data_IF_349846531452
#
_entry.id   IF_349846531452
#
_cell.length_a   1.000
_cell.length_b   1.000
_cell.length_c   1.000
_cell.angle_alpha   90.00
_cell.angle_beta   90.00
_cell.angle_gamma   90.00
#
_symmetry.space_group_name_H-M   'P 1'
#
loop_
_entity.id
_entity.type
_entity.pdbx_description
1 polymer ?
#
# COMPACT_ATOMS: atom_id res chain seq x y z
N UNK A 1 21.20 -3.83 -1.66
CA UNK A 1 20.87 -2.71 -2.16
C UNK A 1 19.35 -3.14 -2.06
N UNK A 2 18.25 -2.49 -2.37
CA UNK A 2 17.14 -2.88 -1.81
C UNK A 2 16.24 -2.00 -3.16
N UNK A 3 16.11 -2.75 -4.17
CA UNK A 3 14.85 -2.46 -5.12
C UNK A 3 13.71 -1.96 -4.91
N UNK A 4 13.24 -0.65 -5.88
CA UNK A 4 11.92 -0.32 -5.62
C UNK A 4 11.82 0.41 -6.84
N UNK A 5 9.99 0.39 -6.75
CA UNK A 5 9.24 0.31 -8.12
C UNK A 5 8.10 1.68 -7.63
N UNK A 6 8.02 2.19 -8.89
CA UNK A 6 6.47 3.33 -8.68
C UNK A 6 6.16 3.20 -10.38
N UNK A 7 4.39 2.81 -10.01
CA UNK A 7 3.64 3.37 -10.80
C UNK A 7 2.82 4.11 -11.11
N UNK A 8 2.57 5.21 -11.67
CA UNK A 8 0.94 5.63 -10.98
C UNK A 8 0.87 6.33 -12.70
N UNK A 9 -0.84 6.73 -12.69
CA UNK A 9 -1.06 7.81 -13.20
C UNK A 9 -2.09 8.54 -13.38
N UNK A 10 -1.91 10.21 -13.05
CA UNK A 10 -2.35 11.61 -12.97
C UNK A 10 -2.93 11.81 -11.00
N UNK A 11 -4.04 10.80 -10.62
CA UNK A 11 -4.47 10.79 -9.29
C UNK A 11 -3.94 9.92 -8.72
N UNK A 12 -3.31 8.82 -8.96
CA UNK A 12 -3.18 7.63 -8.26
C UNK A 12 -1.71 7.22 -8.59
N UNK A 13 -0.87 6.62 -7.13
CA UNK A 13 0.18 6.00 -7.40
C UNK A 13 0.59 4.35 -6.66
N UNK A 14 1.13 4.05 -7.27
CA UNK A 14 1.75 2.28 -6.38
C UNK A 14 3.13 2.74 -6.66
N UNK A 15 3.65 2.62 -4.91
CA UNK A 15 5.20 2.73 -4.72
C UNK A 15 5.55 1.06 -4.49
N UNK A 16 6.37 0.13 -4.63
CA UNK A 16 6.85 -0.79 -3.96
C UNK A 16 8.28 -0.38 -3.51
N UNK A 17 8.66 -1.03 -2.00
CA UNK A 17 10.03 -1.28 -1.97
C UNK A 17 10.18 -2.97 -1.19
N UNK A 18 11.52 -3.33 -1.92
CA UNK A 18 11.56 -4.68 -1.25
C UNK A 18 12.42 -4.63 -0.05
N UNK A 19 12.25 -5.98 0.91
CA UNK A 19 12.83 -5.84 2.03
C UNK A 19 13.76 -7.48 2.14
N UNK A 20 14.64 -7.77 2.19
CA UNK A 20 15.16 -9.12 2.50
C UNK A 20 14.74 -9.80 3.38
N UNK A 21 15.00 -11.27 3.50
CA UNK A 21 13.70 -12.35 4.75
C UNK A 21 14.97 -13.24 4.29
N UNK A 22 14.72 -13.91 5.54
CA UNK A 22 15.53 -15.33 5.49
C UNK A 22 14.93 -16.07 4.43
N UNK A 23 13.80 -15.84 3.77
CA UNK A 23 13.54 -17.32 3.05
C UNK A 23 13.64 -16.50 1.28
N UNK A 24 13.98 -15.18 1.23
CA UNK A 24 14.23 -14.61 0.36
C UNK A 24 13.57 -12.97 0.04
N UNK A 25 12.98 -12.07 -0.89
CA UNK A 25 12.29 -11.37 -0.70
C UNK A 25 11.00 -11.04 -0.12
N UNK A 26 10.63 -9.87 0.61
CA UNK A 26 8.88 -9.36 0.58
C UNK A 26 9.32 -7.98 -0.38
N UNK A 27 8.04 -7.17 -0.12
CA UNK A 27 8.31 -6.36 -0.40
C UNK A 27 7.04 -5.45 0.52
N UNK A 28 6.88 -4.30 0.57
CA UNK A 28 5.79 -2.80 1.14
C UNK A 28 5.27 -1.91 -0.27
N UNK A 29 4.03 -2.03 -0.42
CA UNK A 29 2.67 -1.88 -1.59
C UNK A 29 2.37 -0.44 -0.23
N UNK A 30 2.42 0.29 -1.32
CA UNK A 30 1.75 1.64 -0.86
C UNK A 30 0.95 1.94 -1.70
N UNK A 31 0.13 2.77 -1.82
CA UNK A 31 -1.31 3.33 -2.62
C UNK A 31 -1.51 4.65 -2.11
N UNK A 32 -1.40 5.10 -2.96
CA UNK A 32 -1.77 6.82 -3.03
C UNK A 32 -2.76 7.29 -3.94
N UNK A 33 -4.17 7.81 -3.85
CA UNK A 33 -4.88 7.93 -4.81
C UNK A 33 -4.97 9.76 -3.72
N UNK A 34 -5.30 10.76 -4.77
CA UNK A 34 -5.45 11.78 -4.60
C UNK A 34 -7.24 12.19 -5.16
N UNK A 35 -8.05 12.48 -4.26
CA UNK A 35 -9.42 12.98 -4.46
C UNK A 35 -9.53 14.27 -4.33
N UNK A 36 -10.57 15.21 -4.76
CA UNK A 36 -10.81 16.39 -4.46
C UNK A 36 -10.61 16.75 -2.52
N UNK A 37 -10.89 15.57 -1.85
CA UNK A 37 -11.72 15.34 -0.79
C UNK A 37 -10.73 14.99 0.09
N UNK A 38 -9.15 14.73 -0.62
CA UNK A 38 -7.63 14.46 -0.21
C UNK A 38 -6.84 13.55 -0.64
N UNK A 39 -5.60 13.11 0.14
CA UNK A 39 -5.12 11.96 -0.08
C UNK A 39 -5.27 10.81 0.43
N UNK A 40 -5.91 10.09 -0.18
CA UNK A 40 -6.19 8.80 0.55
C UNK A 40 -4.90 7.96 0.55
N UNK A 41 -4.27 7.29 1.31
CA UNK A 41 -2.81 6.45 1.51
C UNK A 41 -3.25 5.25 2.04
N UNK A 42 -2.71 4.02 1.52
CA UNK A 42 -2.55 2.69 2.21
C UNK A 42 -1.30 1.63 2.11
N UNK A 43 -0.97 1.30 2.69
CA UNK A 43 0.34 0.72 2.91
C UNK A 43 0.19 -0.55 3.85
N UNK A 44 0.31 -1.71 2.68
CA UNK A 44 0.09 -3.20 3.08
C UNK A 44 2.06 -3.79 2.76
N UNK A 45 1.97 -5.14 3.39
CA UNK A 45 2.83 -6.15 3.10
C UNK A 45 2.62 -7.17 1.83
N UNK A 46 3.36 -7.46 0.76
CA UNK A 46 3.06 -8.46 0.58
C UNK A 46 2.77 -9.99 1.39
N UNK A 47 1.59 -10.73 1.01
CA UNK A 47 1.68 -11.92 2.17
C UNK A 47 3.02 -12.99 1.83
N UNK A 48 3.37 -13.10 0.40
CA UNK A 48 4.51 -14.05 -0.04
C UNK A 48 5.68 -13.76 -0.04
N UNK A 49 6.67 -14.03 0.82
CA UNK A 49 8.00 -13.99 -0.12
C UNK A 49 8.63 -14.48 -1.85
N UNK A 50 9.39 -13.95 -2.19
CA UNK A 50 9.99 -14.05 -3.43
C UNK A 50 11.29 -14.35 -3.66
N UNK A 51 11.83 -15.46 -4.93
CA UNK A 51 12.77 -15.81 -4.75
C UNK A 51 14.05 -14.92 -5.23
N UNK A 52 13.61 -13.37 -5.87
CA UNK A 52 14.47 -12.54 -6.11
C UNK A 52 13.73 -11.26 -6.06
N UNK A 53 14.72 -9.93 -5.86
CA UNK A 53 14.88 -8.48 -5.54
C UNK A 53 13.17 -8.13 -6.70
N UNK A 54 13.94 -8.65 -8.05
CA UNK A 54 12.98 -8.02 -9.50
C UNK A 54 11.93 -8.66 -9.50
N UNK A 55 11.15 -9.73 -8.88
CA UNK A 55 10.34 -10.69 -9.10
C UNK A 55 9.38 -9.90 -7.33
N UNK A 56 10.05 -10.02 -6.35
CA UNK A 56 9.15 -9.23 -5.31
C UNK A 56 8.61 -7.57 -5.62
N UNK A 57 9.25 -6.71 -6.73
CA UNK A 57 8.98 -5.36 -7.19
C UNK A 57 8.12 -5.48 -8.15
N UNK A 58 8.39 -6.59 -8.87
CA UNK A 58 7.08 -6.83 -10.00
C UNK A 58 5.77 -7.39 -9.45
N UNK A 59 5.73 -8.15 -8.53
CA UNK A 59 5.21 -8.96 -8.13
C UNK A 59 4.06 -8.13 -7.14
N UNK A 60 4.39 -6.61 -6.27
CA UNK A 60 4.01 -5.74 -5.44
C UNK A 60 3.57 -5.08 -6.11
N UNK A 61 3.70 -4.21 -7.61
CA UNK A 61 3.50 -3.57 -8.50
C UNK A 61 1.85 -4.12 -9.33
N UNK A 62 2.14 -5.44 -9.10
CA UNK A 62 0.79 -6.16 -9.87
C UNK A 62 0.10 -6.20 -9.00
N UNK A 63 -0.01 -6.47 -7.56
CA UNK A 63 -0.70 -6.54 -6.73
C UNK A 63 -1.40 -5.07 -6.42
N UNK A 64 -0.42 -4.30 -6.44
CA UNK A 64 -0.83 -2.57 -6.01
C UNK A 64 -1.78 -2.02 -7.07
N UNK A 65 -1.52 -2.62 -8.52
CA UNK A 65 -2.36 -2.41 -9.56
C UNK A 65 -3.50 -2.73 -9.49
N UNK A 66 -3.88 -4.20 -9.47
CA UNK A 66 -5.26 -4.35 -8.80
C UNK A 66 -5.71 -4.13 -7.78
N UNK A 67 -5.38 -3.60 -7.00
CA UNK A 67 -5.58 -2.83 -5.44
C UNK A 67 -6.65 -1.63 -6.08
N UNK A 68 -5.61 -0.91 -6.77
CA UNK A 68 -6.07 0.16 -7.40
C UNK A 68 -7.54 -0.06 -8.18
N UNK A 69 -7.40 -0.36 -9.29
CA UNK A 69 -8.31 -1.04 -10.11
C UNK A 69 -9.46 -1.42 -9.21
N UNK A 70 -9.39 -2.51 -8.28
CA UNK A 70 -10.75 -2.67 -7.46
C UNK A 70 -11.28 -1.52 -6.62
N UNK A 71 -10.35 -0.20 -6.45
CA UNK A 71 -11.06 0.79 -5.61
C UNK A 71 -11.48 2.03 -6.28
N UNK A 72 -11.21 2.10 -7.55
CA UNK A 72 -12.09 2.44 -8.67
C UNK A 72 -13.02 2.06 -9.25
N UNK A 73 -13.18 0.78 -8.93
CA UNK A 73 -14.48 0.12 -9.35
C UNK A 73 -15.34 0.02 -8.33
N UNK A 74 -15.03 0.53 -6.95
CA UNK A 74 -15.83 0.88 -5.70
C UNK A 74 -16.21 -0.55 -5.27
N UNK A 75 -15.59 -1.60 -5.34
CA UNK A 75 -15.54 -2.63 -5.05
C UNK A 75 -14.77 -2.58 -3.84
N UNK A 76 -13.80 -2.48 -3.54
CA UNK A 76 -13.24 -1.61 -1.85
C UNK A 76 -13.65 -0.91 -1.61
N UNK A 77 -14.27 -0.75 -0.05
CA UNK A 77 -14.81 0.38 0.21
C UNK A 77 -13.22 0.34 1.49
N UNK A 78 -12.24 0.70 1.54
CA UNK A 78 -11.49 1.01 2.86
C UNK A 78 -12.25 2.31 3.51
N UNK A 79 -12.81 2.19 4.73
CA UNK A 79 -13.36 3.18 5.97
C UNK A 79 -11.48 3.81 5.85
N UNK A 80 -10.97 4.94 6.00
CA UNK A 80 -9.74 4.84 6.83
C UNK A 80 -10.61 4.92 8.15
N UNK A 81 -9.52 4.47 9.09
CA UNK A 81 -10.35 4.14 10.60
C UNK A 81 -9.77 5.41 11.06
N UNK A 82 -10.85 6.64 11.18
CA UNK A 82 -11.41 7.56 12.04
C UNK A 82 -10.35 7.30 13.19
N UNK A 83 -9.36 8.14 13.53
CA UNK A 83 -8.60 7.93 14.65
C UNK A 83 -9.12 8.76 15.83
N UNK A 84 -10.42 9.17 15.67
CA UNK A 84 -11.11 9.41 16.71
C UNK A 84 -10.28 9.40 18.13
N UNK A 85 -9.48 9.67 18.73
CA UNK A 85 -8.87 10.04 19.84
C UNK A 85 -9.71 9.95 21.13
N UNK A 86 -10.17 8.41 21.60
CA UNK A 86 -11.15 9.24 22.81
C UNK A 86 -10.22 9.54 23.71
N UNK A 87 -10.78 10.50 24.03
CA UNK A 87 -10.41 11.07 25.09
C UNK A 87 -10.86 10.99 26.50
N UNK A 88 -10.29 10.43 26.95
CA UNK A 88 -10.35 9.71 28.60
C UNK A 88 -11.00 10.90 28.95
N UNK A 89 -11.98 10.55 30.03
CA UNK A 89 -12.88 11.18 31.30
C UNK A 89 -11.95 12.14 31.95
N UNK A 90 -12.10 13.23 32.03
CA UNK A 90 -11.61 13.81 33.38
C UNK A 90 -11.95 13.39 34.65
N UNK A 91 -11.46 12.80 34.87
CA UNK A 91 -11.70 12.34 36.92
C UNK A 91 -11.99 13.16 37.31
N UNK A 92 -13.13 13.99 37.82
CA UNK A 92 -13.69 14.82 38.96
C UNK A 92 -13.13 14.07 40.15
#
# INVERSE_FOLDING_TARGET
>A
MTLSGKVGDGHWSVSVVTHPTAEGFNCSIQLSHTTPEGVFTHEFTHSSAFPSEREAVLGGLREGMVWVQLKMSHTLSLQAADHTQLKPPSTQ
#
